data_IF_127550089304
#
_entry.id   IF_127550089304
#
_cell.length_a   1.000
_cell.length_b   1.000
_cell.length_c   1.000
_cell.angle_alpha   90.00
_cell.angle_beta   90.00
_cell.angle_gamma   90.00
#
_symmetry.space_group_name_H-M   'P 1'
#
loop_
_entity.id
_entity.type
_entity.pdbx_description
1 polymer ?
#
# COMPACT_ATOMS: atom_id res chain seq x y z
N UNK A 1 -59.11 30.91 48.04
CA UNK A 1 -57.60 31.68 47.93
C UNK A 1 -56.98 30.11 46.88
N UNK A 2 -57.00 30.48 45.69
CA UNK A 2 -56.77 29.62 44.45
C UNK A 2 -55.46 29.56 44.01
N UNK A 3 -54.16 28.68 44.07
CA UNK A 3 -53.54 29.02 43.24
C UNK A 3 -53.36 28.51 42.18
N UNK A 4 -53.51 28.86 41.18
CA UNK A 4 -53.41 28.60 39.69
C UNK A 4 -51.71 28.35 39.28
N UNK A 5 -51.26 27.01 39.45
CA UNK A 5 -49.79 26.37 38.98
C UNK A 5 -49.93 26.34 37.35
N UNK A 6 -49.55 27.37 37.13
CA UNK A 6 -49.49 27.27 35.37
C UNK A 6 -47.95 26.57 35.10
N UNK A 7 -48.00 25.32 34.68
CA UNK A 7 -46.63 24.39 33.73
C UNK A 7 -46.46 25.40 32.81
N UNK A 8 -45.09 25.56 32.88
CA UNK A 8 -44.48 25.61 31.77
C UNK A 8 -43.66 24.71 31.24
N UNK A 9 -44.31 23.49 30.33
CA UNK A 9 -43.29 22.71 29.35
C UNK A 9 -42.40 23.21 28.95
N UNK A 10 -40.70 23.39 29.52
CA UNK A 10 -39.79 23.46 28.54
C UNK A 10 -39.40 22.04 27.98
N UNK A 11 -39.50 22.52 26.47
CA UNK A 11 -39.02 21.08 25.56
C UNK A 11 -37.71 21.20 24.91
N UNK A 12 -37.10 20.25 25.93
CA UNK A 12 -35.69 20.55 25.59
C UNK A 12 -35.07 19.79 24.25
N UNK A 13 -34.30 20.35 23.51
CA UNK A 13 -34.34 20.30 21.90
C UNK A 13 -33.40 18.89 21.85
N UNK A 14 -34.03 18.11 21.18
CA UNK A 14 -33.46 16.53 20.86
C UNK A 14 -32.69 16.86 19.79
N UNK A 15 -31.19 17.40 20.10
CA UNK A 15 -30.04 17.01 19.43
C UNK A 15 -29.58 15.97 19.27
N UNK A 16 -30.14 15.28 17.61
CA UNK A 16 -29.49 13.93 17.51
C UNK A 16 -28.24 13.88 16.88
N UNK A 17 -27.62 13.68 18.10
CA UNK A 17 -26.20 13.28 17.46
C UNK A 17 -26.17 12.09 16.48
N UNK A 18 -25.91 12.53 14.91
CA UNK A 18 -25.32 11.35 13.99
C UNK A 18 -24.36 11.13 14.19
N UNK A 19 -23.96 10.05 14.89
CA UNK A 19 -22.42 8.98 14.47
C UNK A 19 -22.61 8.22 13.75
N UNK A 20 -21.34 8.75 12.74
CA UNK A 20 -20.77 7.83 11.21
C UNK A 20 -21.24 6.62 11.79
N UNK A 21 -21.28 5.41 10.70
CA UNK A 21 -21.29 4.05 10.91
C UNK A 21 -19.56 3.61 10.63
N UNK A 22 -19.21 2.52 10.85
CA UNK A 22 -18.20 1.82 10.44
C UNK A 22 -17.50 2.17 9.14
N UNK A 23 -19.29 2.07 7.75
CA UNK A 23 -18.36 1.67 6.71
C UNK A 23 -18.39 3.04 6.13
N UNK A 24 -19.25 4.59 6.46
CA UNK A 24 -18.99 5.28 6.22
C UNK A 24 -17.52 5.88 6.83
N UNK A 25 -17.04 5.70 8.16
CA UNK A 25 -15.53 5.89 8.53
C UNK A 25 -14.74 5.33 7.44
N UNK A 26 -14.70 4.21 6.88
CA UNK A 26 -14.24 3.24 5.57
C UNK A 26 -14.14 4.31 4.33
N UNK A 27 -14.82 4.51 4.07
CA UNK A 27 -15.68 5.11 2.98
C UNK A 27 -14.84 6.60 2.80
N UNK A 28 -14.98 7.06 4.04
CA UNK A 28 -14.09 8.41 4.28
C UNK A 28 -12.51 8.23 4.30
N UNK A 29 -12.13 7.36 4.54
CA UNK A 29 -10.96 7.19 4.66
C UNK A 29 -10.56 6.43 2.87
N UNK A 30 -11.47 6.06 2.34
CA UNK A 30 -10.92 5.47 1.16
C UNK A 30 -10.86 6.89 0.16
N UNK A 31 -12.01 7.65 0.16
CA UNK A 31 -11.72 9.06 -0.49
C UNK A 31 -10.68 9.85 -0.10
N UNK A 32 -10.18 10.58 1.24
CA UNK A 32 -9.01 10.45 1.59
C UNK A 32 -7.55 10.14 0.71
N UNK A 33 -8.11 8.98 0.72
CA UNK A 33 -6.48 7.91 0.58
C UNK A 33 -6.31 8.19 -1.08
N UNK A 34 -7.43 8.28 -1.80
CA UNK A 34 -7.61 8.72 -3.36
C UNK A 34 -6.46 9.95 -3.54
N UNK A 35 -6.71 11.03 -2.30
CA UNK A 35 -5.96 12.52 -2.80
C UNK A 35 -4.63 12.73 -1.35
N UNK A 36 -4.17 11.02 -1.15
CA UNK A 36 -3.00 11.34 -0.17
C UNK A 36 -1.55 11.74 -0.92
N UNK A 37 -1.89 12.29 -2.26
CA UNK A 37 -0.66 13.10 -2.41
C UNK A 37 -0.12 14.28 -1.75
N UNK A 38 -1.55 14.94 -0.89
CA UNK A 38 -1.89 15.97 -0.15
C UNK A 38 -1.39 15.08 1.29
N UNK A 39 -0.47 15.11 1.89
CA UNK A 39 -0.14 15.02 3.01
C UNK A 39 -1.38 14.92 4.07
N UNK A 40 -1.89 15.83 4.12
CA UNK A 40 -3.07 15.76 5.16
C UNK A 40 -4.20 15.07 4.71
N UNK A 41 -4.27 14.79 3.37
CA UNK A 41 -5.42 14.06 3.14
C UNK A 41 -4.67 12.68 3.65
N UNK A 42 -3.56 11.74 3.28
CA UNK A 42 -3.07 10.65 3.56
C UNK A 42 -3.10 10.47 5.45
N UNK A 43 -3.42 11.70 6.35
CA UNK A 43 -3.28 11.61 8.10
C UNK A 43 -4.80 11.47 8.27
N UNK A 44 -5.81 11.87 7.70
CA UNK A 44 -7.07 12.22 7.65
C UNK A 44 -7.54 11.01 6.84
N UNK A 45 -7.08 9.87 6.22
CA UNK A 45 -7.29 8.97 5.65
C UNK A 45 -7.29 8.02 7.02
N UNK A 46 -5.66 7.67 7.78
CA UNK A 46 -5.50 7.32 8.64
C UNK A 46 -6.71 7.12 9.77
N UNK A 47 -6.72 8.68 9.99
CA UNK A 47 -7.91 8.70 11.33
C UNK A 47 -9.01 8.01 11.02
N UNK A 48 -9.48 8.19 10.11
CA UNK A 48 -10.74 7.83 9.78
C UNK A 48 -10.93 5.93 9.96
N UNK A 49 -9.88 5.34 9.56
CA UNK A 49 -9.30 4.20 9.00
C UNK A 49 -10.04 3.64 10.75
N UNK A 50 -9.00 4.66 11.99
CA UNK A 50 -8.35 4.06 13.22
C UNK A 50 -9.97 4.44 13.96
N UNK A 51 -11.10 5.62 13.64
CA UNK A 51 -11.94 5.66 14.29
C UNK A 51 -13.37 4.24 13.83
N UNK A 52 -12.80 3.38 12.51
CA UNK A 52 -13.36 2.81 11.84
C UNK A 52 -12.70 1.38 12.71
N UNK A 53 -11.62 1.28 12.94
CA UNK A 53 -11.81 0.47 14.34
C UNK A 53 -11.64 0.41 15.78
N UNK A 54 -11.82 1.56 15.71
CA UNK A 54 -12.18 2.08 17.50
C UNK A 54 -13.39 1.27 17.45
N UNK A 55 -15.07 1.46 16.66
CA UNK A 55 -16.08 1.38 16.38
C UNK A 55 -16.13 -0.13 16.51
N UNK A 56 -15.56 -0.64 15.16
CA UNK A 56 -15.52 -2.15 15.15
C UNK A 56 -13.68 -2.34 15.33
N UNK A 57 -13.58 -3.26 16.94
CA UNK A 57 -12.33 -3.46 17.05
C UNK A 57 -11.78 -5.14 15.72
N UNK A 58 -13.15 -5.54 15.08
CA UNK A 58 -12.99 -7.05 14.42
C UNK A 58 -12.98 -6.65 13.07
N UNK A 59 -13.06 -5.21 12.75
CA UNK A 59 -13.44 -5.06 11.49
C UNK A 59 -11.43 -5.37 10.55
N UNK A 60 -11.77 -6.51 9.35
CA UNK A 60 -10.78 -6.21 9.32
C UNK A 60 -10.56 -5.50 7.62
N UNK A 61 -11.95 -4.82 7.58
CA UNK A 61 -11.52 -3.77 6.02
C UNK A 61 -10.53 -2.24 6.89
N UNK A 62 -11.17 -2.11 7.48
CA UNK A 62 -10.14 -1.07 8.31
C UNK A 62 -8.75 -1.51 8.39
N UNK A 63 -8.41 -2.52 9.40
CA UNK A 63 -7.14 -2.88 9.43
C UNK A 63 -5.99 -2.80 8.46
N UNK A 64 -5.94 -3.79 7.23
CA UNK A 64 -5.98 -3.33 5.54
C UNK A 64 -5.57 -2.16 5.34
N UNK A 65 -6.66 -1.51 5.21
CA UNK A 65 -6.58 0.02 4.56
C UNK A 65 -5.82 0.83 6.03
N UNK A 66 -5.57 0.50 7.09
CA UNK A 66 -4.63 1.25 7.90
C UNK A 66 -3.22 1.05 7.74
N UNK A 67 -3.01 -0.30 7.47
CA UNK A 67 -1.69 -0.98 6.92
C UNK A 67 -0.96 -0.26 5.27
N UNK A 68 -2.38 -0.23 4.36
CA UNK A 68 -1.94 0.45 3.38
C UNK A 68 -1.50 1.84 3.65
N UNK A 69 -2.21 2.64 4.26
CA UNK A 69 -2.11 4.13 4.16
C UNK A 69 -0.51 4.63 5.52
N UNK A 70 -0.41 3.20 6.42
CA UNK A 70 0.54 3.54 7.03
C UNK A 70 1.89 3.09 6.31
N UNK A 71 1.92 2.41 4.93
CA UNK A 71 3.01 2.14 4.25
C UNK A 71 3.32 3.57 3.40
N UNK A 72 1.85 4.03 2.92
CA UNK A 72 2.69 5.26 1.67
C UNK A 72 2.98 6.22 3.23
N UNK A 73 2.63 6.71 3.66
CA UNK A 73 3.14 7.85 4.88
C UNK A 73 4.56 7.23 5.35
N UNK A 74 4.88 6.46 5.70
CA UNK A 74 6.09 5.69 6.21
C UNK A 74 6.99 6.02 4.76
N UNK A 75 6.85 5.72 3.45
CA UNK A 75 8.13 6.30 2.47
C UNK A 75 8.60 7.56 2.78
N UNK A 76 7.96 8.44 2.77
CA UNK A 76 8.25 9.96 3.05
C UNK A 76 8.69 10.31 4.43
N UNK A 77 9.39 9.72 5.29
CA UNK A 77 9.36 10.15 6.73
C UNK A 77 10.96 9.61 6.71
N UNK A 78 11.89 10.79 8.21
CA UNK A 78 12.96 10.37 8.23
C UNK A 78 12.95 8.78 8.81
N UNK A 79 14.36 8.62 8.69
CA UNK A 79 14.59 7.15 8.84
C UNK A 79 13.96 6.57 10.34
N UNK A 80 14.66 7.55 11.52
CA UNK A 80 13.57 7.12 12.97
C UNK A 80 12.43 7.04 12.93
N UNK A 81 11.67 8.05 12.40
CA UNK A 81 10.11 7.48 12.31
C UNK A 81 9.41 6.86 11.40
N UNK A 82 10.11 6.64 10.01
CA UNK A 82 9.62 5.22 9.43
C UNK A 82 9.97 4.34 9.83
N UNK A 83 11.19 4.03 11.00
CA UNK A 83 11.42 2.84 11.59
C UNK A 83 9.89 2.64 12.72
N UNK A 84 9.33 3.49 13.27
CA UNK A 84 8.11 3.85 13.80
C UNK A 84 6.71 3.66 13.51
N UNK A 85 6.60 3.86 12.22
CA UNK A 85 5.39 3.51 11.52
C UNK A 85 6.00 2.25 10.81
N UNK A 86 6.74 1.97 10.31
CA UNK A 86 6.96 0.58 9.76
C UNK A 86 6.66 -0.36 10.62
N UNK A 87 6.98 -0.41 11.82
CA UNK A 87 6.47 -1.28 13.01
C UNK A 87 5.32 -1.34 14.05
N UNK A 88 4.50 -0.22 13.90
CA UNK A 88 2.66 0.13 13.77
C UNK A 88 1.98 -0.66 12.42
N UNK A 89 2.66 -0.87 11.31
CA UNK A 89 1.90 -0.70 10.20
C UNK A 89 2.14 -2.49 9.96
N UNK A 90 3.22 -3.06 10.69
CA UNK A 90 3.25 -4.26 10.35
C UNK A 90 2.90 -5.23 11.73
N UNK A 91 1.99 -4.66 12.62
CA UNK A 91 1.32 -5.18 13.77
C UNK A 91 -0.02 -5.23 13.32
N UNK A 92 -0.19 -4.00 12.50
CA UNK A 92 -1.98 -3.26 12.03
C UNK A 92 -1.89 -4.49 11.16
N UNK A 93 -1.29 -4.85 10.29
CA UNK A 93 -1.65 -5.77 9.59
C UNK A 93 -1.40 -7.47 9.52
N UNK A 94 -0.32 -7.58 10.80
CA UNK A 94 -0.91 -8.93 11.36
C UNK A 94 -2.21 -8.79 12.15
N UNK A 95 -2.88 -7.98 12.83
CA UNK A 95 -4.51 -8.20 13.23
C UNK A 95 -5.06 -8.28 12.17
N UNK A 96 -4.94 -7.52 10.53
CA UNK A 96 -5.68 -8.23 9.26
C UNK A 96 -5.53 -9.42 9.17
N UNK A 97 -4.61 -10.11 8.99
CA UNK A 97 -4.27 -11.50 8.99
C UNK A 97 -5.21 -12.46 10.09
N UNK A 98 -4.89 -12.07 11.37
CA UNK A 98 -5.59 -12.58 12.29
C UNK A 98 -7.28 -12.99 12.30
N UNK A 99 -8.14 -11.92 12.08
CA UNK A 99 -9.03 -11.48 11.40
C UNK A 99 -9.64 -12.11 10.40
N UNK A 100 -8.74 -12.04 9.64
CA UNK A 100 -9.28 -13.22 8.30
C UNK A 100 -7.97 -13.79 7.49
N UNK A 101 -7.61 -15.04 7.50
CA UNK A 101 -6.28 -15.15 6.76
C UNK A 101 -6.36 -15.85 5.56
N UNK A 102 -7.97 -16.20 5.00
CA UNK A 102 -8.19 -15.81 3.55
C UNK A 102 -8.60 -14.84 2.73
N UNK A 103 -8.03 -14.41 3.23
CA UNK A 103 -8.14 -12.95 2.24
C UNK A 103 -6.89 -11.93 1.94
N UNK A 104 -6.55 -11.85 0.80
CA UNK A 104 -5.26 -11.44 0.19
C UNK A 104 -4.69 -10.12 0.85
N UNK A 105 -5.52 -8.85 1.30
CA UNK A 105 -4.95 -7.51 1.22
C UNK A 105 -4.03 -7.51 2.88
N UNK A 106 -4.69 -8.41 3.69
CA UNK A 106 -3.87 -8.44 4.97
C UNK A 106 -2.34 -9.23 4.86
N UNK A 107 -2.12 -10.40 4.02
CA UNK A 107 -1.16 -10.93 3.75
C UNK A 107 0.12 -9.70 2.55
N UNK A 108 -0.65 -9.17 1.98
CA UNK A 108 -0.13 -8.14 1.38
C UNK A 108 0.66 -7.08 1.93
N UNK A 109 -0.67 -6.49 2.46
CA UNK A 109 0.00 -5.07 3.16
C UNK A 109 1.09 -5.49 4.50
N UNK A 110 0.93 -6.83 5.19
CA UNK A 110 1.97 -7.27 5.81
C UNK A 110 3.57 -7.53 5.45
N UNK A 111 3.43 -8.34 4.01
CA UNK A 111 4.76 -8.82 3.32
C UNK A 111 5.37 -7.20 3.61
N UNK A 112 4.73 -6.28 2.27
CA UNK A 112 5.05 -5.00 1.81
C UNK A 112 5.47 -4.22 3.13
N UNK A 113 4.92 -3.58 4.39
CA UNK A 113 5.51 -3.49 5.15
C UNK A 113 6.44 -3.88 6.04
N UNK A 114 6.64 -5.56 5.87
CA UNK A 114 7.83 -6.42 6.71
C UNK A 114 8.81 -5.79 5.63
N UNK A 115 8.85 -5.72 4.32
CA UNK A 115 9.55 -6.02 3.35
C UNK A 115 10.59 -4.35 3.05
N UNK A 116 9.88 -3.15 3.43
CA UNK A 116 9.80 -1.72 3.26
C UNK A 116 11.29 -1.90 5.02
N UNK A 117 10.74 -2.63 5.69
CA UNK A 117 11.48 -2.80 7.23
C UNK A 117 12.58 -3.22 6.86
N UNK A 118 12.76 -4.41 6.65
CA UNK A 118 13.50 -4.93 5.62
C UNK A 118 14.84 -4.18 5.40
N UNK A 119 14.31 -3.29 4.03
CA UNK A 119 15.00 -2.76 3.11
C UNK A 119 15.94 -1.92 4.20
N UNK A 120 15.11 -1.37 5.13
CA UNK A 120 15.77 -0.30 5.73
C UNK A 120 16.94 -0.70 7.15
N UNK A 121 16.61 -2.02 7.29
CA UNK A 121 17.60 -2.34 8.30
C UNK A 121 18.73 -2.91 7.24
N UNK A 122 19.03 -3.21 5.82
CA UNK A 122 19.87 -3.34 4.93
C UNK A 122 20.32 -5.19 5.60
N UNK A 123 21.47 -5.80 5.73
CA UNK A 123 21.69 -6.62 5.81
C UNK A 123 21.00 -7.71 6.84
N UNK A 124 20.79 -6.97 7.97
CA UNK A 124 20.00 -7.33 9.03
C UNK A 124 18.46 -7.74 8.56
N UNK A 125 18.10 -7.19 7.32
CA UNK A 125 16.50 -6.99 7.13
C UNK A 125 16.90 -8.83 6.40
N UNK A 126 17.74 -9.35 6.12
CA UNK A 126 17.40 -10.98 5.65
C UNK A 126 16.91 -11.54 6.31
N UNK A 127 17.08 -11.56 7.29
CA UNK A 127 16.46 -12.90 8.67
C UNK A 127 14.68 -12.37 7.60
N UNK A 128 14.15 -11.85 7.28
CA UNK A 128 12.85 -11.99 7.24
C UNK A 128 12.15 -11.87 5.61
N UNK A 129 12.99 -12.70 4.99
CA UNK A 129 13.06 -12.94 3.66
C UNK A 129 12.51 -13.65 3.10
N UNK A 130 12.19 -14.88 4.02
CA UNK A 130 11.60 -15.83 4.22
C UNK A 130 10.40 -16.21 4.48
N UNK A 131 9.96 -14.76 5.23
CA UNK A 131 8.38 -14.76 5.59
C UNK A 131 8.18 -13.27 4.82
N UNK A 132 9.01 -12.75 4.23
CA UNK A 132 8.09 -11.73 3.07
C UNK A 132 7.89 -12.42 1.78
N UNK A 133 8.53 -13.75 1.57
CA UNK A 133 7.83 -14.36 0.26
C UNK A 133 7.14 -14.76 0.61
N UNK A 134 6.75 -15.76 1.77
CA UNK A 134 5.89 -16.64 2.17
C UNK A 134 4.37 -15.87 2.28
N UNK A 135 4.09 -14.58 2.75
CA UNK A 135 3.39 -13.84 3.07
C UNK A 135 2.61 -13.27 1.87
N UNK A 136 3.56 -12.72 0.35
CA UNK A 136 3.32 -13.09 -0.36
C UNK A 136 2.76 -13.97 -1.63
N UNK A 137 3.15 -15.22 -1.49
CA UNK A 137 2.87 -16.01 -1.49
C UNK A 137 1.39 -16.44 -1.39
N UNK A 138 1.27 -16.43 0.10
CA UNK A 138 0.09 -16.82 0.83
C UNK A 138 -1.26 -15.27 -0.07
N UNK A 139 -0.60 -14.11 -0.22
CA UNK A 139 -1.69 -12.93 -0.58
C UNK A 139 -1.83 -13.75 -2.47
N UNK A 140 -0.97 -14.24 -3.28
CA UNK A 140 -1.37 -14.86 -4.08
C UNK A 140 -2.25 -16.34 -4.28
N UNK A 141 -1.75 -16.53 -3.54
CA UNK A 141 -2.83 -17.90 -3.18
C UNK A 141 -4.44 -17.26 -3.11
N UNK A 142 -4.61 -16.65 -2.30
CA UNK A 142 -5.61 -15.66 -1.71
C UNK A 142 -6.61 -14.90 -2.60
N UNK A 143 -5.71 -14.00 -3.92
CA UNK A 143 -5.75 -13.94 -4.89
C UNK A 143 -4.99 -13.07 -5.72
N UNK A 144 -4.84 -13.85 -6.90
CA UNK A 144 -3.60 -13.24 -7.63
C UNK A 144 -3.51 -12.02 -8.03
N UNK A 145 -4.70 -11.34 -7.79
CA UNK A 145 -4.86 -10.18 -8.67
C UNK A 145 -4.75 -9.08 -7.93
N UNK A 146 -4.34 -9.04 -6.49
CA UNK A 146 -4.74 -8.22 -5.56
C UNK A 146 -3.64 -7.30 -5.50
N UNK A 147 -3.51 -5.87 -5.47
CA UNK A 147 -3.62 -4.85 -5.85
C UNK A 147 -2.85 -4.66 -7.21
N UNK A 148 -3.54 -4.64 -7.91
CA UNK A 148 -3.63 -4.65 -9.43
C UNK A 148 -2.34 -5.55 -9.73
N UNK A 149 -2.04 -7.05 -9.44
CA UNK A 149 -0.97 -8.03 -9.06
C UNK A 149 0.20 -7.25 -8.63
N UNK A 150 0.01 -6.72 -7.50
CA UNK A 150 1.28 -6.12 -6.75
C UNK A 150 2.21 -7.05 -5.85
N UNK A 151 1.89 -8.28 -5.71
CA UNK A 151 2.36 -9.18 -5.17
C UNK A 151 3.57 -9.74 -6.17
N UNK A 152 2.95 -9.86 -7.65
CA UNK A 152 4.04 -10.55 -8.12
C UNK A 152 4.94 -9.36 -8.69
N UNK A 153 4.52 -8.00 -8.42
CA UNK A 153 5.52 -7.14 -8.62
C UNK A 153 6.64 -6.61 -7.43
N UNK A 154 6.30 -6.76 -6.00
CA UNK A 154 7.19 -7.20 -5.11
C UNK A 154 8.12 -8.22 -4.92
N UNK A 155 7.40 -9.36 -5.10
CA UNK A 155 8.60 -10.20 -5.36
C UNK A 155 9.24 -10.39 -6.41
N UNK A 156 9.39 -10.07 -7.69
CA UNK A 156 10.10 -9.54 -9.27
C UNK A 156 11.06 -8.52 -8.37
N UNK A 157 10.96 -7.12 -7.60
CA UNK A 157 11.61 -6.43 -7.37
C UNK A 157 12.36 -7.08 -6.54
N UNK A 158 12.15 -7.74 -5.38
CA UNK A 158 12.77 -8.11 -4.27
C UNK A 158 14.13 -9.17 -5.04
N UNK A 159 13.69 -10.17 -5.77
CA UNK A 159 14.55 -10.73 -6.75
C UNK A 159 15.71 -10.09 -7.29
N UNK A 160 15.49 -8.86 -7.88
CA UNK A 160 16.08 -7.98 -8.42
C UNK A 160 17.32 -7.13 -7.29
N UNK A 161 16.76 -6.89 -6.36
CA UNK A 161 17.46 -5.59 -5.22
C UNK A 161 18.54 -7.02 -4.18
N UNK A 162 17.89 -8.07 -4.55
CA UNK A 162 18.94 -9.10 -3.67
C UNK A 162 20.12 -9.42 -4.30
N UNK A 163 21.50 -9.25 -3.46
CA UNK A 163 22.77 -10.19 -3.88
C UNK A 163 22.28 -11.77 -4.02
N UNK A 164 22.70 -12.39 -5.17
CA UNK A 164 23.02 -13.44 -5.70
C UNK A 164 22.80 -14.61 -4.50
N UNK A 165 24.09 -14.85 -3.65
CA UNK A 165 24.01 -15.10 -2.09
C UNK A 165 23.03 -15.50 -1.07
N UNK A 166 22.07 -14.44 -1.18
CA UNK A 166 20.73 -14.47 -0.90
C UNK A 166 19.66 -15.09 -1.59
N UNK A 167 19.93 -14.86 -2.59
CA UNK A 167 18.66 -15.65 -3.37
C UNK A 167 17.86 -14.41 -4.50
N UNK A 168 18.75 -13.58 -4.63
CA UNK A 168 18.85 -12.71 -5.78
C UNK A 168 18.96 -13.45 -6.83
N UNK A 169 18.56 -13.03 -8.38
CA UNK A 169 17.89 -13.70 -9.35
C UNK A 169 17.10 -12.48 -10.86
N UNK A 170 17.97 -12.30 -11.65
CA UNK A 170 17.79 -11.08 -12.31
C UNK A 170 16.50 -11.84 -13.24
N UNK A 171 16.64 -13.18 -13.48
CA UNK A 171 15.71 -14.37 -14.33
C UNK A 171 14.32 -14.28 -13.72
N UNK A 172 14.23 -14.49 -12.32
CA UNK A 172 12.99 -14.96 -11.32
C UNK A 172 12.56 -13.22 -11.33
N UNK A 173 13.46 -12.54 -11.13
CA UNK A 173 12.66 -10.99 -11.37
C UNK A 173 12.02 -10.39 -12.61
N UNK A 174 12.69 -11.11 -13.44
CA UNK A 174 12.14 -10.90 -15.14
C UNK A 174 10.73 -11.87 -15.40
N UNK A 175 10.82 -13.25 -14.43
CA UNK A 175 9.69 -13.71 -14.82
C UNK A 175 8.33 -13.41 -14.11
N UNK A 176 8.46 -13.06 -12.82
CA UNK A 176 7.85 -12.06 -11.90
C UNK A 176 6.96 -11.12 -12.36
N UNK A 177 7.90 -9.83 -12.87
CA UNK A 177 7.40 -9.02 -13.47
C UNK A 177 6.46 -9.47 -14.99
N UNK A 178 6.76 -9.74 -15.56
CA UNK A 178 6.03 -10.65 -16.77
C UNK A 178 5.00 -11.07 -16.23
N UNK A 179 5.04 -11.89 -15.13
CA UNK A 179 3.77 -12.05 -14.99
C UNK A 179 2.50 -10.91 -13.99
N UNK A 180 3.46 -10.15 -13.40
CA UNK A 180 2.46 -9.18 -13.13
C UNK A 180 2.26 -8.05 -14.14
N UNK A 181 3.23 -7.80 -15.39
CA UNK A 181 2.71 -7.05 -16.55
C UNK A 181 1.54 -7.64 -17.22
N UNK A 182 0.84 -8.76 -17.28
CA UNK A 182 -0.26 -9.44 -17.70
C UNK A 182 -1.41 -9.38 -16.93
N UNK A 183 -1.07 -9.30 -15.46
CA UNK A 183 -2.46 -9.52 -14.70
C UNK A 183 -2.72 -7.63 -14.55
N UNK A 184 -1.48 -6.95 -14.92
CA UNK A 184 -2.32 -5.13 -14.62
C UNK A 184 -1.23 -5.02 -15.64
N UNK A 185 -1.61 -4.58 -16.97
CA UNK A 185 -0.57 -3.72 -17.86
C UNK A 185 -0.20 -2.39 -17.71
N UNK A 186 -1.14 -1.61 -16.69
CA UNK A 186 -1.24 -0.46 -16.20
C UNK A 186 -0.72 -0.23 -14.75
N UNK A 187 -0.09 -0.97 -14.10
CA UNK A 187 0.94 -1.22 -12.54
C UNK A 187 2.30 -0.27 -13.30
N UNK A 188 2.15 1.17 -12.84
CA UNK A 188 3.40 1.59 -13.21
C UNK A 188 4.89 1.23 -12.59
N UNK A 189 4.69 0.47 -11.65
CA UNK A 189 5.78 0.03 -10.61
C UNK A 189 6.00 -1.32 -11.34
N UNK A 190 5.51 -2.11 -12.08
CA UNK A 190 6.00 -2.80 -12.96
C UNK A 190 6.90 -2.61 -14.36
N UNK A 191 6.00 -1.68 -15.02
CA UNK A 191 6.73 -0.91 -16.17
C UNK A 191 8.74 -0.62 -15.24
N UNK A 192 8.16 0.17 -14.54
CA UNK A 192 9.88 0.42 -13.88
C UNK A 192 10.75 -0.56 -13.52
N UNK A 193 10.35 -1.71 -13.20
CA UNK A 193 11.38 -2.83 -11.98
C UNK A 193 11.61 -3.71 -13.70
N UNK A 194 10.31 -3.49 -14.20
CA UNK A 194 11.03 -4.52 -15.86
C UNK A 194 12.16 -3.74 -16.80
N UNK A 195 12.29 -2.48 -16.74
CA UNK A 195 12.81 -1.76 -17.22
C UNK A 195 14.06 -1.92 -16.63
N UNK A 196 14.39 -1.54 -15.03
CA UNK A 196 15.71 -1.78 -14.18
C UNK A 196 16.31 -3.47 -14.56
N UNK A 197 15.29 -4.51 -14.71
CA UNK A 197 15.06 -5.77 -14.78
C UNK A 197 16.10 -6.04 -16.11
N UNK A 198 15.46 -5.29 -17.30
CA UNK A 198 15.86 -5.64 -18.70
C UNK A 198 17.25 -4.62 -18.71
N UNK A 199 17.50 -3.20 -18.19
CA UNK A 199 18.89 -2.78 -17.98
C UNK A 199 20.20 -3.56 -17.25
N UNK A 200 19.68 -4.40 -16.12
CA UNK A 200 20.70 -5.38 -15.91
C UNK A 200 20.93 -6.62 -16.32
N UNK A 201 20.33 -6.71 -17.25
CA UNK A 201 20.24 -8.09 -18.29
C UNK A 201 20.75 -7.67 -19.72
N UNK A 202 21.18 -6.25 -19.99
CA UNK A 202 22.06 -6.30 -21.09
C UNK A 202 20.71 -5.66 -22.27
N UNK A 203 19.80 -5.80 -22.04
CA UNK A 203 18.19 -5.85 -22.60
C UNK A 203 17.74 -4.53 -23.04
N UNK A 204 18.57 -3.45 -23.68
CA UNK A 204 18.46 -1.52 -23.56
C UNK A 204 16.75 -1.67 -24.21
N UNK A 205 16.45 -2.31 -25.12
CA UNK A 205 15.37 -1.80 -26.05
C UNK A 205 13.90 -2.04 -25.52
N UNK A 206 14.37 -3.53 -24.97
CA UNK A 206 13.16 -3.72 -23.59
C UNK A 206 13.08 -2.64 -22.46
N UNK A 207 13.86 -2.30 -22.64
CA UNK A 207 14.03 -1.30 -21.38
C UNK A 207 13.51 -0.28 -21.83
N UNK A 208 13.90 0.37 -22.53
CA UNK A 208 13.20 1.86 -23.54
C UNK A 208 12.22 1.67 -23.72
N UNK A 209 11.45 0.65 -23.97
CA UNK A 209 9.81 0.51 -24.28
C UNK A 209 8.88 0.53 -22.98
N UNK A 210 9.18 0.08 -22.21
CA UNK A 210 8.78 -0.23 -20.16
C UNK A 210 8.86 1.42 -20.35
N UNK A 211 10.02 2.14 -20.39
CA UNK A 211 9.97 3.71 -20.16
C UNK A 211 9.10 4.24 -20.60
N UNK A 212 9.16 4.41 -22.20
CA UNK A 212 8.36 5.09 -22.82
C UNK A 212 7.09 5.10 -22.91
N UNK A 213 6.49 3.60 -22.24
CA UNK A 213 4.86 3.32 -21.73
C UNK A 213 4.75 3.38 -20.59
N UNK A 214 5.98 3.60 -19.70
CA UNK A 214 5.29 4.45 -18.35
C UNK A 214 5.32 5.80 -18.77
N UNK A 215 6.16 6.33 -19.35
CA UNK A 215 6.47 8.18 -19.47
C UNK A 215 4.55 8.39 -20.27
N UNK A 216 3.99 7.75 -21.11
CA UNK A 216 2.78 7.92 -21.62
C UNK A 216 1.36 7.63 -20.72
N UNK A 217 1.45 6.88 -19.58
CA UNK A 217 0.66 6.13 -18.95
C UNK A 217 -0.29 7.34 -18.50
N UNK A 218 -1.75 7.02 -18.64
CA UNK A 218 -2.47 8.11 -18.32
C UNK A 218 -2.40 8.25 -16.45
N UNK A 219 -2.88 9.07 -15.90
CA UNK A 219 -2.35 9.81 -15.20
C UNK A 219 -3.77 9.20 -14.23
N UNK A 220 -4.14 8.27 -13.62
CA UNK A 220 -5.46 7.67 -12.82
C UNK A 220 -4.99 7.87 -11.40
N UNK A 221 -6.74 8.37 -10.88
CA UNK A 221 -6.64 8.94 -9.09
C UNK A 221 -6.36 7.87 -8.42
N UNK A 222 -6.36 6.43 -9.01
CA UNK A 222 -6.32 5.73 -7.63
C UNK A 222 -4.72 5.08 -7.19
N UNK A 223 -3.11 5.99 -8.73
CA UNK A 223 -2.13 5.59 -8.53
C UNK A 223 -1.42 6.80 -9.00
N UNK A 224 -2.03 8.40 -8.47
CA UNK A 224 -2.10 9.32 -9.16
C UNK A 224 -0.50 9.63 -8.88
N UNK A 225 -0.15 9.84 -6.85
CA UNK A 225 1.21 10.16 -6.86
C UNK A 225 2.19 8.90 -6.50
N UNK A 226 2.01 7.97 -7.25
CA UNK A 226 3.05 6.64 -7.63
C UNK A 226 3.22 7.04 -9.06
N UNK A 227 2.46 7.17 -10.18
CA UNK A 227 2.19 7.96 -11.29
C UNK A 227 3.38 8.82 -12.10
N UNK A 228 3.26 10.03 -11.12
CA UNK A 228 4.13 11.26 -11.36
C UNK A 228 5.40 11.07 -10.61
N UNK A 229 5.38 10.64 -9.63
CA UNK A 229 6.69 9.93 -9.36
C UNK A 229 7.49 9.58 -9.87
N UNK A 230 6.90 8.23 -10.40
CA UNK A 230 7.70 7.13 -11.18
C UNK A 230 7.88 7.33 -12.81
N UNK A 231 7.01 8.53 -13.44
CA UNK A 231 7.11 9.56 -14.78
C UNK A 231 8.01 9.89 -14.70
N UNK A 232 8.64 10.98 -13.38
CA UNK A 232 10.03 11.65 -13.20
C UNK A 232 11.11 10.73 -13.56
N UNK A 233 11.11 9.38 -12.77
CA UNK A 233 12.32 8.60 -12.48
C UNK A 233 12.38 7.97 -13.81
N UNK A 234 11.31 7.53 -14.70
CA UNK A 234 11.44 6.97 -16.19
C UNK A 234 12.08 8.25 -16.92
N UNK A 235 12.04 8.91 -17.61
CA UNK A 235 12.56 10.05 -17.67
C UNK A 235 14.09 10.52 -17.18
N UNK A 236 14.48 10.63 -16.06
CA UNK A 236 15.52 10.31 -15.98
C UNK A 236 16.48 9.18 -16.72
N UNK A 237 16.02 8.07 -16.35
CA UNK A 237 16.95 6.87 -16.58
C UNK A 237 16.63 6.53 -17.94
N UNK A 238 15.88 7.06 -18.60
CA UNK A 238 16.00 6.89 -20.48
C UNK A 238 16.82 7.80 -21.06
N UNK A 239 17.49 8.34 -20.16
CA UNK A 239 18.52 9.88 -21.03
C UNK A 239 20.04 8.88 -20.45
N UNK A 240 20.12 7.96 -19.55
CA UNK A 240 21.09 7.46 -19.20
C UNK A 240 21.39 6.06 -19.88
N UNK A 241 20.32 5.32 -21.01
CA UNK A 241 20.54 4.61 -21.93
C UNK A 241 21.22 4.85 -23.00
N UNK A 242 22.83 4.92 -22.97
CA UNK A 242 23.38 4.97 -24.41
C UNK A 242 22.62 3.80 -25.48
#
# INVERSE_FOLDING_TARGET
>A
MDIKLTSQSFLLPLFLLFTLTVNEFIKKGDECYLEREDWKKAKEAKRYYEEAIRLDSNNYEGYWRLAKVIYFLADNLPKKEKEKFLKEGIEIAKKAIKLNSNRAEGHFWYASLLGAYAEMKGIRGFSYLEEIKKEFNLALKCNSTVEDGSAYTALGRMYYQLPSFVGGSLEKSLLYLLKAKIISPNNPYTKLYLADTYLALKRKEEAKRELEELIQMKEEKKWLPEIRKLKEKAREKIKEIK
#
